data_IF_488441252172
#
_entry.id   IF_488441252172
#
_cell.length_a   1.000
_cell.length_b   1.000
_cell.length_c   1.000
_cell.angle_alpha   90.00
_cell.angle_beta   90.00
_cell.angle_gamma   90.00
#
_symmetry.space_group_name_H-M   'P 1'
#
loop_
_entity.id
_entity.type
_entity.pdbx_description
1 polymer ?
#
# COMPACT_ATOMS: atom_id res chain seq x y z
N UNK A 1 14.95 16.27 5.67
CA UNK A 1 13.49 17.12 5.40
C UNK A 1 12.45 15.58 5.30
N UNK A 2 11.83 15.15 5.90
CA UNK A 2 11.06 13.92 5.71
C UNK A 2 9.74 14.49 4.74
N UNK A 3 9.89 13.86 3.56
CA UNK A 3 8.57 14.11 2.70
C UNK A 3 7.39 13.14 3.09
N UNK A 4 5.94 13.99 3.60
CA UNK A 4 4.81 12.57 3.61
C UNK A 4 4.95 11.88 2.71
N UNK A 5 5.34 10.69 2.76
CA UNK A 5 5.08 9.65 1.74
C UNK A 5 4.23 8.83 2.23
N UNK A 6 3.83 7.68 1.04
CA UNK A 6 3.19 6.50 1.10
C UNK A 6 4.15 5.41 2.30
N UNK A 7 3.20 4.70 3.09
CA UNK A 7 3.72 3.71 3.85
C UNK A 7 4.38 3.04 2.66
N UNK A 8 5.83 2.03 2.50
CA UNK A 8 5.81 0.71 1.83
C UNK A 8 6.10 1.36 0.39
N UNK A 9 6.01 2.49 0.19
CA UNK A 9 6.44 3.02 -1.54
C UNK A 9 7.57 2.48 -2.04
N UNK A 10 8.42 2.47 -1.22
CA UNK A 10 9.77 2.26 -1.88
C UNK A 10 9.85 0.54 -1.35
N UNK A 11 9.08 0.14 -0.76
CA UNK A 11 9.47 -1.72 -0.52
C UNK A 11 9.30 -2.76 -1.71
N UNK A 12 10.15 -3.19 -1.87
CA UNK A 12 10.87 -4.15 -2.85
C UNK A 12 9.49 -4.90 -2.44
N UNK A 13 9.43 -6.14 -3.77
CA UNK A 13 8.24 -7.04 -3.61
C UNK A 13 8.80 -8.22 -2.59
N UNK A 14 7.61 -9.05 -2.10
CA UNK A 14 7.74 -9.79 -0.91
C UNK A 14 8.55 -11.25 -1.85
N UNK A 15 10.13 -10.76 -1.66
CA UNK A 15 10.52 -12.88 -1.83
C UNK A 15 10.07 -13.92 -2.17
N UNK A 16 9.77 -14.62 -3.23
CA UNK A 16 9.13 -16.28 -3.42
C UNK A 16 9.86 -17.09 -2.18
N UNK A 17 11.17 -16.81 -1.17
CA UNK A 17 11.46 -17.41 -0.44
C UNK A 17 11.16 -17.11 0.95
N UNK A 18 9.78 -16.30 0.75
CA UNK A 18 9.15 -15.91 2.32
C UNK A 18 8.18 -17.03 2.46
N UNK A 19 7.90 -17.34 4.12
CA UNK A 19 7.20 -18.33 4.26
C UNK A 19 5.70 -18.10 3.67
N UNK A 20 5.35 -17.19 3.61
CA UNK A 20 3.45 -16.71 3.88
C UNK A 20 3.60 -16.27 2.04
N UNK A 21 4.35 -16.18 1.59
CA UNK A 21 4.74 -16.62 -0.38
C UNK A 21 4.23 -17.95 -0.50
N UNK A 22 4.94 -18.74 0.26
CA UNK A 22 4.92 -19.85 -0.53
C UNK A 22 3.66 -20.71 0.24
N UNK A 23 3.17 -20.08 1.36
CA UNK A 23 1.94 -20.50 2.04
C UNK A 23 0.97 -20.25 1.07
N UNK A 24 0.37 -19.23 0.32
CA UNK A 24 -0.57 -18.67 -0.67
C UNK A 24 -0.46 -19.00 -1.66
N UNK A 25 0.62 -19.68 -2.36
CA UNK A 25 1.33 -20.58 -3.56
C UNK A 25 0.38 -21.45 -3.77
N UNK A 26 1.02 -22.21 -2.40
CA UNK A 26 0.29 -24.02 -1.92
C UNK A 26 -1.05 -23.57 -2.20
N UNK A 27 -1.75 -22.94 -1.53
CA UNK A 27 -3.46 -22.64 -1.54
C UNK A 27 -3.65 -21.89 -2.96
N UNK A 28 -2.75 -21.82 -4.84
CA UNK A 28 -3.22 -22.11 -5.63
C UNK A 28 -3.34 -20.59 -6.36
N UNK A 29 -2.80 -19.55 -4.85
CA UNK A 29 -2.92 -17.74 -5.53
C UNK A 29 -1.38 -18.11 -6.29
N UNK A 30 -1.05 -16.76 -7.02
CA UNK A 30 -0.55 -16.53 -8.21
C UNK A 30 0.09 -15.40 -7.62
N UNK A 31 1.58 -15.41 -7.73
CA UNK A 31 2.42 -14.12 -7.84
C UNK A 31 1.62 -12.67 -8.71
N UNK A 32 1.36 -11.82 -8.03
CA UNK A 32 0.54 -10.73 -9.08
C UNK A 32 -0.65 -11.08 -9.36
N UNK A 33 -1.78 -12.08 -8.84
CA UNK A 33 -3.01 -12.12 -8.94
C UNK A 33 -3.86 -11.67 -7.83
N UNK A 34 -4.77 -10.92 -7.63
CA UNK A 34 -5.69 -10.51 -6.85
C UNK A 34 -6.16 -12.05 -5.93
N UNK A 35 -6.76 -12.01 -4.75
CA UNK A 35 -6.96 -13.32 -3.76
C UNK A 35 -8.75 -13.24 -4.59
N UNK A 36 -9.55 -14.27 -3.93
CA UNK A 36 -10.74 -14.45 -4.67
C UNK A 36 -10.84 -15.74 -5.05
N UNK A 37 -12.51 -16.11 -5.47
CA UNK A 37 -12.69 -17.09 -6.76
C UNK A 37 -12.41 -17.15 -8.02
N UNK A 38 -12.70 -15.98 -8.24
CA UNK A 38 -11.85 -15.64 -9.78
C UNK A 38 -10.36 -14.48 -9.61
N UNK A 39 -9.72 -14.24 -8.49
CA UNK A 39 -9.01 -13.10 -8.05
C UNK A 39 -9.60 -12.19 -8.20
N UNK A 40 -10.23 -11.52 -8.35
CA UNK A 40 -11.14 -10.21 -8.11
C UNK A 40 -10.77 -9.83 -7.36
N UNK A 41 -10.06 -9.93 -5.87
CA UNK A 41 -9.71 -8.95 -4.80
C UNK A 41 -8.22 -8.09 -5.40
N UNK A 42 -8.09 -7.42 -4.44
CA UNK A 42 -7.00 -6.02 -4.75
C UNK A 42 -5.82 -6.41 -4.54
N UNK A 43 -5.13 -6.51 -6.17
CA UNK A 43 -3.68 -6.76 -6.00
C UNK A 43 -2.82 -6.36 -5.74
N UNK A 44 -2.99 -4.94 -5.39
CA UNK A 44 -1.83 -3.93 -4.88
C UNK A 44 -2.19 -3.03 -3.55
N UNK A 45 -1.11 -3.32 -2.70
CA UNK A 45 -1.14 -3.00 -1.25
C UNK A 45 -2.07 -1.32 -1.52
N UNK A 46 -3.13 -1.25 -0.18
CA UNK A 46 -4.03 0.09 -0.17
C UNK A 46 -3.02 1.11 0.12
N UNK A 47 -2.48 2.00 -0.26
CA UNK A 47 -1.70 3.06 0.00
C UNK A 47 -1.91 3.79 0.98
N UNK A 48 -1.12 3.66 2.37
CA UNK A 48 -1.29 5.16 3.54
C UNK A 48 -0.87 6.03 3.30
N UNK A 49 -0.90 7.08 3.35
CA UNK A 49 -0.55 8.42 3.58
C UNK A 49 -0.13 8.74 4.94
N UNK A 50 1.18 8.89 5.31
CA UNK A 50 1.71 9.14 6.31
C UNK A 50 1.27 10.82 6.74
N UNK A 51 0.64 10.52 7.93
CA UNK A 51 0.54 12.17 8.45
C UNK A 51 2.09 12.74 9.24
N UNK A 52 1.72 13.73 9.16
CA UNK A 52 2.67 15.16 9.90
C UNK A 52 2.38 14.96 10.90
N UNK A 53 3.39 14.81 12.58
CA UNK A 53 2.85 14.75 14.04
C UNK A 53 1.81 15.49 14.62
N UNK A 54 0.74 15.32 14.85
CA UNK A 54 -0.20 15.72 15.66
C UNK A 54 -0.70 16.80 15.21
N UNK A 55 -0.96 16.43 13.51
CA UNK A 55 -1.91 17.62 12.84
C UNK A 55 -3.24 17.11 12.78
N UNK A 56 -4.35 17.93 13.34
CA UNK A 56 -5.48 17.43 13.23
C UNK A 56 -6.47 16.88 11.68
N UNK A 57 -7.34 15.87 11.66
CA UNK A 57 -7.77 15.86 10.36
C UNK A 57 -8.07 17.01 9.80
N UNK A 58 -7.98 16.92 8.20
CA UNK A 58 -8.29 18.14 7.23
C UNK A 58 -7.15 19.18 7.91
N UNK A 59 -6.31 19.03 8.43
CA UNK A 59 -4.89 19.96 7.90
C UNK A 59 -4.45 19.75 6.55
N UNK A 60 -5.19 19.69 5.93
CA UNK A 60 -4.46 19.99 4.15
C UNK A 60 -3.56 21.44 4.01
N UNK A 61 -2.38 21.79 3.02
CA UNK A 61 -1.71 23.27 2.67
C UNK A 61 -3.03 23.13 1.58
N UNK A 62 -3.90 23.88 1.36
CA UNK A 62 -5.23 24.44 1.09
C UNK A 62 -4.54 25.44 0.48
N UNK A 63 -3.62 25.48 -0.87
CA UNK A 63 -3.13 26.59 -1.35
C UNK A 63 -4.45 26.98 -1.96
N UNK A 64 -4.78 28.59 -0.97
CA UNK A 64 -5.63 29.66 -1.28
C UNK A 64 -4.82 30.03 -2.38
N UNK A 65 -5.14 30.03 -4.10
CA UNK A 65 -5.26 30.99 -5.00
C UNK A 65 -6.21 31.77 -4.96
N UNK A 66 -5.90 33.24 -4.43
CA UNK A 66 -6.84 34.43 -4.78
C UNK A 66 -6.94 34.61 -6.21
N UNK A 67 -7.84 34.65 -6.63
CA UNK A 67 -8.50 35.11 -7.98
C UNK A 67 -8.07 37.04 -7.51
#
# INVERSE_FOLDING_TARGET
MTFPGYVGDEASPIPETNIGNKMLQSMGWKPGSGLGAEGEGIQTPVLAYRRLRRTGLGHSKTKHKKS
#
